data_IF_366541827301
#
_entry.id   IF_366541827301
#
_cell.length_a   1.000
_cell.length_b   1.000
_cell.length_c   1.000
_cell.angle_alpha   90.00
_cell.angle_beta   90.00
_cell.angle_gamma   90.00
#
_symmetry.space_group_name_H-M   'P 1'
#
loop_
_entity.id
_entity.type
_entity.pdbx_description
1 polymer ?
#
# COMPACT_ATOMS: atom_id res chain seq x y z
N UNK A 1 14.78 63.09 -76.03
CA UNK A 1 16.18 62.53 -76.42
C UNK A 1 17.21 63.14 -77.06
N UNK A 2 17.28 64.71 -76.71
CA UNK A 2 17.86 65.78 -77.79
C UNK A 2 18.39 65.44 -78.90
N UNK A 3 20.00 65.65 -79.20
CA UNK A 3 20.08 66.06 -80.73
C UNK A 3 20.66 64.27 -80.96
N UNK A 4 20.63 63.54 -80.23
CA UNK A 4 21.10 62.23 -80.48
C UNK A 4 20.33 61.21 -79.59
N UNK A 5 20.62 59.91 -80.15
CA UNK A 5 19.72 58.74 -79.41
C UNK A 5 20.40 58.36 -78.27
N UNK A 6 19.31 58.28 -77.45
CA UNK A 6 19.61 57.48 -75.56
C UNK A 6 20.58 55.82 -76.02
N UNK A 7 21.67 56.29 -75.43
CA UNK A 7 22.29 54.85 -75.06
C UNK A 7 22.39 54.26 -74.11
N UNK A 8 22.11 54.92 -73.08
CA UNK A 8 21.85 54.36 -71.49
C UNK A 8 21.20 55.07 -71.13
N UNK A 9 20.38 54.10 -70.14
CA UNK A 9 19.15 54.61 -69.21
C UNK A 9 19.14 54.04 -68.35
N UNK A 10 18.98 54.41 -66.82
CA UNK A 10 18.57 53.88 -65.75
C UNK A 10 18.04 54.41 -64.37
N UNK A 11 18.56 53.86 -62.85
CA UNK A 11 18.69 54.53 -61.94
C UNK A 11 19.98 54.22 -60.81
N UNK A 12 20.57 55.64 -60.38
CA UNK A 12 21.72 55.29 -59.68
C UNK A 12 21.15 55.59 -58.29
N UNK A 13 21.80 54.92 -57.15
CA UNK A 13 21.42 54.87 -55.84
C UNK A 13 22.73 54.92 -54.67
N UNK A 14 22.28 55.39 -53.52
CA UNK A 14 22.87 55.75 -52.46
C UNK A 14 22.57 55.77 -51.21
N UNK A 15 22.85 55.33 -50.15
CA UNK A 15 22.89 55.39 -48.84
C UNK A 15 22.93 57.00 -48.32
N UNK A 16 23.66 57.82 -49.20
CA UNK A 16 24.21 58.93 -48.56
C UNK A 16 23.10 59.69 -49.38
N UNK A 17 22.23 61.02 -48.39
CA UNK A 17 22.04 61.75 -48.93
C UNK A 17 22.79 62.78 -49.55
N UNK A 18 22.10 63.58 -50.90
CA UNK A 18 22.46 64.16 -51.51
C UNK A 18 24.36 63.55 -52.24
N UNK A 19 24.19 62.50 -52.26
CA UNK A 19 25.46 62.00 -53.12
C UNK A 19 25.61 62.98 -54.60
N UNK A 20 26.63 62.90 -54.86
CA UNK A 20 26.92 63.62 -56.45
C UNK A 20 26.49 62.58 -57.41
N UNK A 21 25.98 63.20 -58.49
CA UNK A 21 25.88 62.44 -59.78
C UNK A 21 27.09 61.54 -60.58
N UNK A 22 26.60 60.67 -60.74
CA UNK A 22 27.96 59.63 -61.19
C UNK A 22 28.87 58.86 -60.10
N UNK A 23 28.20 59.25 -59.08
CA UNK A 23 29.14 58.86 -57.71
C UNK A 23 28.47 57.28 -56.76
N UNK A 24 26.69 57.43 -57.34
CA UNK A 24 25.95 56.10 -56.98
C UNK A 24 26.52 54.98 -57.45
N UNK A 25 25.62 53.78 -56.64
CA UNK A 25 26.05 52.76 -57.57
C UNK A 25 24.47 52.59 -58.81
N UNK A 26 24.94 52.11 -59.92
CA UNK A 26 24.04 52.91 -61.28
C UNK A 26 23.01 51.25 -61.89
N UNK A 27 22.23 51.40 -61.77
CA UNK A 27 21.19 50.02 -62.53
C UNK A 27 20.69 50.15 -63.61
N UNK A 28 21.28 49.69 -65.04
CA UNK A 28 20.61 50.27 -65.68
C UNK A 28 19.37 49.19 -66.08
N UNK A 29 18.63 50.66 -67.21
CA UNK A 29 17.16 49.85 -67.40
C UNK A 29 17.23 49.27 -68.98
N UNK A 30 16.30 48.28 -69.07
CA UNK A 30 16.56 47.77 -70.59
C UNK A 30 14.95 47.54 -70.91
N UNK A 31 14.09 48.28 -70.29
CA UNK A 31 12.74 48.10 -70.62
C UNK A 31 11.57 49.42 -71.03
N UNK A 32 12.46 50.68 -71.63
CA UNK A 32 11.90 52.03 -71.91
C UNK A 32 10.52 51.54 -72.97
N UNK A 33 9.33 52.16 -72.56
CA UNK A 33 8.26 52.44 -73.26
C UNK A 33 7.85 53.66 -73.29
N UNK A 34 7.66 54.21 -74.16
CA UNK A 34 8.09 55.82 -75.03
C UNK A 34 8.69 56.46 -73.71
N UNK A 35 8.57 57.47 -73.17
CA UNK A 35 9.72 57.76 -72.10
C UNK A 35 9.84 57.38 -70.71
N UNK A 36 9.14 56.27 -70.07
CA UNK A 36 8.86 55.53 -69.11
C UNK A 36 9.73 54.16 -68.84
N UNK A 37 10.65 54.57 -68.03
CA UNK A 37 11.40 53.36 -67.53
C UNK A 37 11.30 52.76 -66.39
N UNK A 38 11.46 51.42 -65.94
CA UNK A 38 11.89 51.32 -64.49
C UNK A 38 12.91 50.13 -63.94
N UNK A 39 13.55 50.72 -62.98
CA UNK A 39 14.58 49.19 -62.58
C UNK A 39 14.61 49.09 -60.91
N UNK A 40 14.68 47.68 -60.97
CA UNK A 40 14.34 46.86 -59.61
C UNK A 40 15.43 47.03 -59.26
N UNK A 41 15.71 47.57 -58.18
CA UNK A 41 16.86 47.39 -56.88
C UNK A 41 16.71 46.30 -55.90
N UNK A 42 17.39 45.09 -55.98
CA UNK A 42 17.83 44.28 -55.21
C UNK A 42 18.88 44.14 -54.47
N UNK A 43 18.87 43.00 -53.41
CA UNK A 43 19.64 43.69 -52.23
C UNK A 43 19.63 44.40 -51.32
N UNK A 44 19.18 45.04 -51.20
CA UNK A 44 19.19 46.19 -50.80
C UNK A 44 19.15 45.97 -49.18
N UNK A 45 19.84 46.44 -48.03
CA UNK A 45 19.53 46.43 -46.59
C UNK A 45 17.93 46.91 -46.15
N UNK A 46 17.64 45.80 -45.15
CA UNK A 46 16.39 46.67 -44.53
C UNK A 46 16.52 47.59 -43.67
N UNK A 47 15.53 48.14 -43.47
CA UNK A 47 15.22 49.22 -42.69
C UNK A 47 16.06 50.20 -43.12
N UNK A 48 16.53 50.34 -44.31
CA UNK A 48 17.42 51.49 -44.66
C UNK A 48 16.69 52.40 -45.54
N UNK A 49 16.98 53.50 -45.65
CA UNK A 49 16.77 54.56 -46.53
C UNK A 49 17.74 54.93 -47.94
N UNK A 50 17.36 55.02 -48.52
CA UNK A 50 18.02 54.72 -49.82
C UNK A 50 17.45 56.52 -50.92
N UNK A 51 18.85 56.75 -51.39
CA UNK A 51 18.04 58.03 -52.32
C UNK A 51 18.79 57.77 -53.54
N UNK A 52 18.11 57.95 -54.43
CA UNK A 52 18.23 57.79 -55.64
C UNK A 52 17.90 58.82 -57.12
N UNK A 53 18.77 59.12 -57.96
CA UNK A 53 18.31 59.52 -59.38
C UNK A 53 18.29 58.55 -60.38
N UNK A 54 17.21 58.95 -61.57
CA UNK A 54 16.98 58.66 -62.77
C UNK A 54 18.31 58.98 -63.24
N UNK A 55 18.79 58.39 -64.39
CA UNK A 55 19.65 59.21 -65.35
C UNK A 55 19.47 58.26 -66.78
N UNK A 56 19.73 59.51 -67.93
CA UNK A 56 19.70 59.18 -69.30
C UNK A 56 21.22 59.41 -69.63
N UNK A 57 21.93 58.60 -70.43
CA UNK A 57 22.77 58.85 -71.63
C UNK A 57 22.95 58.78 -73.11
N UNK A 58 23.22 60.45 -74.08
CA UNK A 58 23.49 59.93 -75.24
C UNK A 58 24.61 60.85 -75.65
N UNK A 59 25.22 60.89 -76.96
CA UNK A 59 26.39 61.53 -77.19
C UNK A 59 26.59 62.79 -76.57
N UNK A 60 25.65 63.31 -76.25
CA UNK A 60 26.12 64.53 -75.13
C UNK A 60 26.44 64.24 -73.83
N UNK A 61 26.35 63.01 -73.42
CA UNK A 61 26.82 63.29 -71.81
C UNK A 61 25.55 62.55 -71.46
N UNK A 62 25.94 62.31 -69.84
CA UNK A 62 24.45 61.75 -68.88
C UNK A 62 24.03 63.17 -68.38
N UNK A 63 22.92 62.95 -68.25
CA UNK A 63 21.68 63.49 -67.45
C UNK A 63 20.97 63.31 -66.28
N UNK A 64 21.17 63.93 -65.11
CA UNK A 64 20.38 63.27 -63.61
C UNK A 64 19.04 63.83 -63.66
N UNK A 65 18.08 63.04 -63.12
CA UNK A 65 16.94 63.33 -62.28
C UNK A 65 16.89 64.25 -61.14
N UNK A 66 16.50 65.01 -60.38
CA UNK A 66 16.08 65.22 -58.95
C UNK A 66 16.19 64.05 -58.11
N UNK A 67 16.71 64.44 -57.37
CA UNK A 67 16.50 63.52 -56.41
C UNK A 67 15.22 62.69 -55.88
N UNK A 68 15.32 61.29 -55.83
CA UNK A 68 14.09 60.90 -54.52
C UNK A 68 14.73 59.86 -53.75
N UNK A 69 14.00 59.67 -52.60
CA UNK A 69 13.91 58.99 -51.73
C UNK A 69 12.95 57.52 -51.25
N UNK A 70 13.25 56.52 -50.91
CA UNK A 70 12.75 55.66 -50.49
C UNK A 70 12.97 55.07 -49.09
N UNK A 71 12.25 54.25 -48.27
CA UNK A 71 12.89 53.36 -47.22
C UNK A 71 12.27 51.83 -47.48
N UNK A 72 13.19 51.17 -46.85
CA UNK A 72 13.30 49.81 -47.07
C UNK A 72 12.48 49.05 -45.84
N UNK A 73 11.29 48.30 -46.20
CA UNK A 73 10.62 47.49 -45.26
C UNK A 73 11.21 47.23 -43.81
N UNK A 74 10.91 46.87 -42.54
CA UNK A 74 11.36 46.75 -41.28
C UNK A 74 10.61 45.27 -41.37
N UNK A 75 11.52 43.93 -41.29
CA UNK A 75 11.03 42.35 -41.18
C UNK A 75 11.25 42.95 -39.62
N UNK A 76 9.95 41.76 -39.80
CA UNK A 76 8.94 41.65 -38.14
C UNK A 76 8.84 40.34 -37.91
N UNK A 77 9.06 39.41 -37.48
CA UNK A 77 8.67 38.30 -36.78
C UNK A 77 7.57 38.73 -35.29
N UNK A 78 6.75 37.58 -35.60
CA UNK A 78 5.65 36.72 -34.39
C UNK A 78 5.63 35.50 -34.35
N UNK A 79 5.28 35.63 -33.52
CA UNK A 79 4.75 33.67 -32.64
C UNK A 79 3.34 33.71 -31.99
N UNK A 80 2.54 32.25 -32.10
CA UNK A 80 1.62 32.11 -31.01
C UNK A 80 2.30 31.79 -29.86
N UNK A 81 1.14 31.47 -28.93
CA UNK A 81 1.74 30.92 -27.83
C UNK A 81 1.84 29.84 -27.61
N UNK A 82 3.19 28.77 -27.26
CA UNK A 82 3.16 27.38 -26.70
C UNK A 82 2.23 27.04 -25.54
N UNK A 83 1.36 26.22 -25.64
CA UNK A 83 0.39 25.82 -24.43
C UNK A 83 1.94 24.93 -23.79
N UNK A 84 1.28 24.92 -22.48
CA UNK A 84 2.38 24.52 -21.19
C UNK A 84 2.03 23.17 -21.29
N UNK A 85 3.35 22.00 -20.98
CA UNK A 85 3.41 21.05 -20.54
C UNK A 85 3.12 20.27 -19.36
N UNK A 86 3.04 21.33 -18.08
CA UNK A 86 2.61 20.55 -16.72
C UNK A 86 3.56 19.91 -15.96
N UNK A 87 3.17 19.18 -15.26
CA UNK A 87 4.37 17.83 -14.36
C UNK A 87 4.23 17.00 -15.45
N UNK A 88 5.72 16.38 -15.97
CA UNK A 88 5.82 15.57 -16.50
C UNK A 88 7.37 14.54 -16.17
N UNK A 89 6.92 13.29 -15.90
CA UNK A 89 7.48 12.09 -15.33
C UNK A 89 9.03 12.21 -15.88
N UNK A 90 10.32 12.56 -15.23
CA UNK A 90 11.42 12.47 -15.65
C UNK A 90 11.75 11.15 -16.94
N UNK A 91 12.47 11.32 -17.38
CA UNK A 91 12.91 10.45 -18.68
C UNK A 91 11.94 10.04 -19.71
N UNK A 92 10.46 10.91 -19.53
CA UNK A 92 9.35 10.69 -20.40
C UNK A 92 8.99 11.85 -21.06
N UNK A 93 8.22 11.50 -22.06
CA UNK A 93 8.39 12.66 -23.15
C UNK A 93 6.70 13.00 -23.64
N UNK A 94 6.49 14.70 -23.22
CA UNK A 94 5.26 15.00 -23.15
C UNK A 94 5.03 15.55 -24.49
N UNK A 95 3.73 15.95 -25.25
CA UNK A 95 3.62 16.45 -26.13
C UNK A 95 3.73 15.49 -27.57
N UNK A 96 3.92 16.05 -28.88
CA UNK A 96 4.08 17.46 -29.18
C UNK A 96 2.71 18.44 -28.91
N UNK A 97 3.01 19.66 -28.62
CA UNK A 97 2.83 20.89 -28.32
C UNK A 97 2.92 21.83 -29.87
N UNK A 98 2.31 22.78 -30.01
CA UNK A 98 2.70 23.62 -30.86
C UNK A 98 2.73 25.16 -30.76
N UNK A 99 3.67 25.87 -31.70
CA UNK A 99 3.49 27.47 -31.65
C UNK A 99 3.65 27.57 -33.19
N UNK A 100 3.18 28.36 -34.11
CA UNK A 100 3.29 29.06 -35.10
C UNK A 100 4.11 30.54 -35.20
N UNK A 101 5.15 30.19 -36.11
CA UNK A 101 6.26 31.40 -36.35
C UNK A 101 5.55 31.98 -37.49
N UNK A 102 5.22 33.44 -37.71
CA UNK A 102 4.74 34.48 -38.95
C UNK A 102 5.68 35.60 -39.02
N UNK A 103 6.08 35.72 -40.45
CA UNK A 103 7.60 36.79 -40.49
C UNK A 103 6.40 37.60 -41.51
N UNK A 104 6.66 39.15 -41.29
CA UNK A 104 6.46 39.57 -42.85
C UNK A 104 7.78 40.88 -43.17
N UNK A 105 7.98 40.93 -44.72
CA UNK A 105 9.06 41.84 -45.09
C UNK A 105 10.65 41.29 -44.83
N UNK A 106 10.66 39.79 -44.33
CA UNK A 106 11.63 38.82 -43.89
C UNK A 106 13.32 39.14 -45.02
N UNK A 107 13.94 39.43 -44.82
CA UNK A 107 15.09 38.81 -45.81
C UNK A 107 15.48 37.44 -45.77
N UNK A 108 16.30 37.04 -46.87
CA UNK A 108 16.34 35.63 -47.05
C UNK A 108 17.47 35.09 -45.71
N UNK A 109 17.86 35.64 -45.13
CA UNK A 109 18.08 34.53 -43.70
C UNK A 109 18.03 33.53 -43.01
N UNK A 110 18.28 32.81 -42.50
CA UNK A 110 17.71 31.57 -41.99
C UNK A 110 16.59 32.04 -40.58
N UNK A 111 15.47 31.37 -40.30
CA UNK A 111 14.68 31.88 -39.47
C UNK A 111 15.29 30.66 -38.22
N UNK A 112 15.71 30.86 -37.04
CA UNK A 112 15.96 29.93 -36.25
C UNK A 112 15.67 30.01 -34.95
N UNK A 113 15.39 28.39 -34.22
CA UNK A 113 14.80 28.23 -32.95
C UNK A 113 15.54 28.00 -32.30
N UNK A 114 16.02 28.33 -31.26
CA UNK A 114 17.24 28.42 -30.54
C UNK A 114 16.73 26.87 -29.08
N UNK A 115 17.92 27.15 -28.73
CA UNK A 115 17.99 25.39 -27.58
C UNK A 115 17.09 26.44 -26.64
N UNK A 116 16.47 25.31 -25.61
CA UNK A 116 16.03 25.50 -24.87
C UNK A 116 15.49 24.03 -23.29
N UNK A 117 16.27 23.78 -22.95
CA UNK A 117 16.60 22.92 -21.75
C UNK A 117 15.70 21.99 -21.78
N UNK A 118 15.57 21.06 -21.73
CA UNK A 118 14.59 20.00 -21.84
C UNK A 118 13.27 19.84 -22.97
N UNK A 119 13.79 21.06 -24.29
CA UNK A 119 12.44 20.70 -25.03
C UNK A 119 13.38 20.56 -26.15
N UNK A 120 12.69 19.90 -27.22
CA UNK A 120 12.97 19.35 -28.81
C UNK A 120 12.10 20.18 -29.98
N UNK A 121 12.14 20.01 -31.13
CA UNK A 121 11.09 20.88 -32.05
C UNK A 121 11.51 20.01 -33.15
N UNK A 122 10.41 20.25 -34.04
CA UNK A 122 10.30 19.52 -35.18
C UNK A 122 9.03 20.95 -35.86
N UNK A 123 9.49 20.31 -37.60
CA UNK A 123 8.39 21.14 -38.50
C UNK A 123 7.49 20.47 -39.09
N UNK A 124 7.39 18.84 -38.02
CA UNK A 124 6.31 18.13 -38.63
C UNK A 124 5.92 17.54 -36.63
N UNK A 125 4.42 17.22 -36.94
CA UNK A 125 4.04 16.04 -35.71
C UNK A 125 5.14 14.66 -35.43
N UNK A 126 4.62 14.71 -36.30
CA UNK A 126 5.58 13.02 -36.65
C UNK A 126 7.60 13.08 -36.74
N UNK A 127 7.83 13.92 -37.00
CA UNK A 127 9.07 14.02 -37.59
C UNK A 127 10.31 14.10 -36.38
N UNK A 128 11.54 14.16 -37.16
CA UNK A 128 12.35 14.11 -36.12
C UNK A 128 12.49 15.40 -35.52
N UNK A 129 12.73 15.34 -34.25
CA UNK A 129 12.84 16.23 -33.06
C UNK A 129 14.37 16.55 -32.71
N UNK A 130 14.65 17.70 -33.04
CA UNK A 130 16.11 18.26 -32.43
C UNK A 130 16.23 19.40 -31.04
N UNK A 131 17.54 19.83 -30.85
CA UNK A 131 17.32 20.59 -30.21
C UNK A 131 17.04 22.16 -30.53
N UNK A 132 17.17 22.39 -31.60
CA UNK A 132 17.72 23.84 -32.43
C UNK A 132 16.67 23.32 -33.56
N UNK A 133 16.25 24.57 -34.45
CA UNK A 133 16.14 24.25 -36.04
C UNK A 133 16.89 25.30 -37.15
N UNK A 134 17.18 25.60 -37.93
CA UNK A 134 17.34 26.14 -39.07
C UNK A 134 16.74 26.39 -40.06
N UNK A 135 15.89 27.25 -40.49
CA UNK A 135 14.51 26.74 -41.02
C UNK A 135 15.26 27.80 -42.48
N UNK A 136 15.00 27.08 -43.87
CA UNK A 136 15.24 28.29 -44.58
C UNK A 136 14.04 28.61 -45.35
N UNK A 137 13.97 30.24 -45.62
CA UNK A 137 12.76 30.43 -46.09
C UNK A 137 12.79 31.51 -47.20
N UNK A 138 11.70 31.71 -48.01
CA UNK A 138 11.65 32.93 -49.12
C UNK A 138 11.83 33.84 -48.16
N UNK A 139 12.42 35.09 -48.94
CA UNK A 139 12.10 36.42 -48.17
C UNK A 139 10.54 37.01 -48.27
N UNK A 140 10.10 37.63 -47.83
CA UNK A 140 8.90 38.47 -47.51
C UNK A 140 8.24 38.12 -46.23
N UNK A 141 6.87 37.08 -46.93
CA UNK A 141 5.98 36.78 -45.77
C UNK A 141 6.49 34.83 -45.61
N UNK A 142 6.49 34.69 -44.28
CA UNK A 142 6.80 33.82 -43.59
C UNK A 142 5.70 32.94 -42.99
N UNK A 143 5.65 31.65 -42.55
CA UNK A 143 4.73 30.95 -41.77
C UNK A 143 4.85 29.77 -41.49
N UNK A 144 5.58 29.32 -40.34
CA UNK A 144 5.75 27.62 -40.32
C UNK A 144 5.04 27.27 -38.66
N UNK A 145 4.70 26.08 -38.62
CA UNK A 145 4.16 25.46 -37.35
C UNK A 145 5.55 25.31 -37.23
N UNK A 146 5.85 25.14 -36.09
CA UNK A 146 6.54 24.51 -34.79
C UNK A 146 6.20 23.63 -34.20
N UNK A 147 6.21 22.56 -33.72
CA UNK A 147 6.10 21.06 -32.96
C UNK A 147 6.95 20.98 -31.83
N UNK A 148 6.41 20.95 -30.79
CA UNK A 148 7.86 20.80 -29.17
C UNK A 148 7.25 19.54 -28.65
N UNK A 149 8.26 18.95 -28.32
CA UNK A 149 8.38 18.18 -27.13
C UNK A 149 8.98 18.31 -25.99
N UNK A 150 8.58 17.97 -25.11
CA UNK A 150 8.70 18.05 -24.14
C UNK A 150 9.51 16.93 -23.02
N UNK A 151 11.13 16.46 -22.52
CA UNK A 151 11.36 15.55 -21.93
C UNK A 151 12.65 15.87 -20.08
N UNK A 152 11.95 16.20 -19.69
CA UNK A 152 12.43 16.33 -18.66
C UNK A 152 13.57 15.11 -18.22
N UNK A 153 15.08 15.47 -17.49
CA UNK A 153 15.65 14.84 -17.10
C UNK A 153 16.26 14.77 -15.23
N UNK A 154 15.68 16.04 -14.53
CA UNK A 154 15.48 16.07 -13.78
C UNK A 154 14.31 16.72 -12.70
N UNK A 155 14.34 16.69 -11.45
CA UNK A 155 13.39 17.20 -10.72
C UNK A 155 13.29 18.26 -10.27
N UNK A 156 12.79 19.32 -11.35
CA UNK A 156 12.80 20.74 -11.29
C UNK A 156 12.10 21.44 -11.95
N UNK A 157 11.66 22.88 -12.10
CA UNK A 157 11.23 23.47 -13.32
C UNK A 157 11.73 23.70 -14.27
N UNK A 158 11.37 23.46 -15.68
CA UNK A 158 12.13 23.53 -16.83
C UNK A 158 11.61 25.06 -17.61
N UNK A 159 10.97 25.97 -16.77
CA UNK A 159 10.35 27.22 -17.38
C UNK A 159 11.52 28.03 -17.86
N UNK A 160 10.91 29.17 -19.25
CA UNK A 160 11.77 30.07 -20.08
C UNK A 160 11.22 29.92 -21.55
N UNK A 161 12.38 30.59 -22.12
CA UNK A 161 11.87 31.21 -23.26
C UNK A 161 12.98 30.60 -24.81
N UNK A 162 11.86 29.88 -25.20
CA UNK A 162 12.25 30.07 -26.81
C UNK A 162 12.56 30.88 -27.47
N UNK A 163 13.86 31.30 -27.77
CA UNK A 163 14.15 32.36 -28.65
C UNK A 163 13.77 32.07 -30.09
N UNK A 164 13.19 32.77 -30.70
CA UNK A 164 12.84 32.75 -32.23
C UNK A 164 13.83 34.18 -32.65
N UNK A 165 14.52 33.74 -33.65
CA UNK A 165 15.37 34.75 -34.54
C UNK A 165 15.66 34.56 -35.93
N UNK A 166 16.43 35.33 -36.62
CA UNK A 166 16.57 35.42 -37.98
C UNK A 166 15.92 36.13 -39.08
N UNK A 167 15.70 35.92 -40.12
CA UNK A 167 14.91 36.57 -41.55
C UNK A 167 15.30 38.52 -41.32
N UNK A 168 16.21 38.78 -40.26
CA UNK A 168 16.14 39.96 -40.35
C UNK A 168 15.20 40.93 -39.66
N UNK A 169 14.60 40.10 -38.97
CA UNK A 169 13.74 40.81 -37.68
C UNK A 169 14.08 40.67 -36.76
N UNK A 170 13.74 41.21 -35.23
CA UNK A 170 13.49 40.82 -33.82
C UNK A 170 13.66 39.68 -33.57
N UNK A 171 14.49 39.25 -32.13
CA UNK A 171 14.09 38.17 -31.72
C UNK A 171 13.10 38.01 -30.59
N UNK A 172 11.89 36.92 -30.94
CA UNK A 172 11.03 36.53 -30.58
C UNK A 172 11.05 35.88 -29.43
N UNK A 173 10.45 35.84 -28.16
CA UNK A 173 10.50 34.76 -26.88
C UNK A 173 8.92 34.34 -27.44
N UNK A 174 8.56 32.76 -27.13
CA UNK A 174 8.08 32.15 -26.94
C UNK A 174 8.23 31.53 -25.49
N UNK A 175 7.19 31.78 -24.48
CA UNK A 175 7.54 31.24 -23.37
C UNK A 175 6.99 29.92 -23.06
N UNK A 176 7.72 28.98 -22.81
CA UNK A 176 7.64 27.33 -22.50
C UNK A 176 7.72 27.30 -21.00
N UNK A 177 6.59 26.12 -20.31
CA UNK A 177 6.51 25.88 -18.97
C UNK A 177 6.07 24.37 -18.92
N UNK A 178 6.96 24.19 -17.98
CA UNK A 178 7.14 22.47 -17.83
C UNK A 178 7.77 22.05 -16.20
N UNK A 179 7.41 21.00 -15.73
CA UNK A 179 8.36 20.52 -14.64
C UNK A 179 8.61 19.02 -15.06
N UNK A 180 9.81 18.69 -14.67
CA UNK A 180 10.26 17.20 -14.23
C UNK A 180 9.23 17.08 -13.13
N UNK A 181 9.24 15.91 -12.91
CA UNK A 181 8.65 15.22 -11.57
C UNK A 181 9.18 14.02 -11.32
N UNK A 182 9.14 13.48 -10.25
CA UNK A 182 9.25 11.71 -9.85
C UNK A 182 8.70 11.53 -8.47
N UNK A 183 7.18 10.97 -9.40
CA UNK A 183 6.09 10.79 -7.97
C UNK A 183 6.13 9.71 -7.76
N UNK A 184 5.45 9.11 -6.40
CA UNK A 184 5.77 8.29 -5.47
C UNK A 184 4.76 7.57 -5.72
N UNK A 185 4.29 6.40 -5.66
CA UNK A 185 2.40 5.86 -5.82
C UNK A 185 1.91 6.29 -4.92
N UNK A 186 0.46 6.25 -5.28
CA UNK A 186 -0.69 6.29 -4.01
C UNK A 186 -1.27 5.06 -3.60
N UNK A 187 -1.33 4.83 -2.21
CA UNK A 187 -1.79 3.83 -1.72
C UNK A 187 -2.88 4.19 -0.79
N UNK A 188 -3.83 2.91 -0.53
CA UNK A 188 -4.88 3.79 0.59
C UNK A 188 -5.00 2.26 1.16
N UNK A 189 -5.03 1.90 2.78
CA UNK A 189 -4.84 0.86 4.00
C UNK A 189 -6.94 0.66 3.12
N UNK A 190 -7.03 -0.54 3.24
CA UNK A 190 -8.02 -1.75 3.43
C UNK A 190 -8.43 -2.20 4.85
N UNK A 191 -9.55 -2.71 4.66
CA UNK A 191 -9.98 -3.39 5.87
C UNK A 191 -9.46 -4.83 6.59
N UNK A 192 -9.25 -4.65 7.49
CA UNK A 192 -8.74 -6.11 8.36
C UNK A 192 -9.93 -6.83 7.94
N UNK A 193 -9.77 -8.36 7.91
CA UNK A 193 -10.47 -9.72 7.66
C UNK A 193 -9.40 -10.97 8.04
N UNK A 194 -10.94 -11.67 8.25
CA UNK A 194 -10.03 -13.09 8.35
C UNK A 194 -9.63 -13.00 10.29
N UNK A 195 -9.86 -12.34 11.01
CA UNK A 195 -9.28 -12.18 11.98
C UNK A 195 -9.44 -13.36 13.47
N UNK A 196 -8.28 -13.72 13.54
CA UNK A 196 -8.42 -14.58 14.53
C UNK A 196 -7.84 -14.31 16.02
N UNK A 197 -7.63 -15.39 16.82
CA UNK A 197 -6.41 -14.75 17.86
C UNK A 197 -5.18 -14.91 17.57
N UNK A 198 -4.39 -15.34 16.58
CA UNK A 198 -3.18 -15.18 16.32
C UNK A 198 -2.93 -14.65 14.67
N UNK A 199 -3.90 -14.45 14.08
CA UNK A 199 -3.91 -14.17 12.54
C UNK A 199 -4.90 -12.76 12.44
N UNK A 200 -4.78 -12.38 10.86
CA UNK A 200 -5.73 -11.55 10.46
C UNK A 200 -4.77 -10.93 8.50
N UNK A 201 -6.15 -10.63 7.85
CA UNK A 201 -5.79 -10.33 6.53
C UNK A 201 -6.02 -9.06 6.36
N UNK A 202 -5.11 -8.08 6.06
CA UNK A 202 -5.74 -6.54 6.01
C UNK A 202 -5.26 -6.71 4.45
N UNK A 203 -6.03 -5.68 3.73
CA UNK A 203 -5.81 -5.53 2.30
C UNK A 203 -5.45 -3.60 2.41
N UNK A 204 -5.20 -3.48 0.99
CA UNK A 204 -4.31 -2.24 0.66
C UNK A 204 -4.55 -2.47 -0.80
N UNK A 205 -4.72 -0.95 -1.53
CA UNK A 205 -4.79 -0.69 -2.75
C UNK A 205 -3.93 0.63 -3.49
N UNK A 206 -3.78 0.10 -4.56
CA UNK A 206 -2.18 1.49 -5.31
C UNK A 206 -3.62 1.95 -6.47
N UNK A 207 -4.22 2.29 -6.64
CA UNK A 207 -5.09 3.69 -7.53
C UNK A 207 -3.61 4.11 -8.63
N UNK A 208 -3.06 4.34 -8.06
CA UNK A 208 -1.66 5.07 -9.29
C UNK A 208 -0.22 4.78 -8.89
N UNK A 209 0.54 4.01 -9.86
CA UNK A 209 1.76 3.77 -10.00
C UNK A 209 3.09 4.79 -9.64
N UNK A 210 2.29 5.89 -9.19
CA UNK A 210 3.34 7.26 -9.61
C UNK A 210 3.91 7.32 -11.21
N UNK A 211 5.39 7.59 -10.92
CA UNK A 211 6.02 8.15 -12.01
C UNK A 211 6.95 6.27 -12.91
N UNK A 212 6.93 5.91 -11.89
CA UNK A 212 7.92 4.33 -12.28
C UNK A 212 6.55 3.65 -11.86
N UNK A 213 6.73 1.93 -12.03
CA UNK A 213 6.42 1.40 -12.00
C UNK A 213 6.87 0.53 -10.60
N UNK A 214 5.78 0.15 -9.68
CA UNK A 214 5.76 -0.63 -8.07
C UNK A 214 7.07 -1.43 -7.91
N UNK A 215 7.54 -1.45 -7.21
CA UNK A 215 8.97 -2.12 -6.75
C UNK A 215 8.47 -2.78 -4.79
N UNK A 216 7.80 -2.33 -4.51
CA UNK A 216 7.45 -2.88 -3.01
C UNK A 216 6.24 -2.37 -2.60
N UNK A 217 5.63 -3.40 -2.16
CA UNK A 217 4.02 -2.85 -1.14
C UNK A 217 3.84 -3.96 -0.33
N UNK A 218 2.93 -3.94 0.46
CA UNK A 218 2.69 -4.77 1.28
C UNK A 218 2.06 -3.80 2.57
N UNK A 219 1.73 -4.59 4.02
CA UNK A 219 1.46 -4.03 5.13
C UNK A 219 2.26 -3.44 5.98
N UNK A 220 2.32 -2.27 7.10
CA UNK A 220 3.09 -2.31 8.07
C UNK A 220 2.36 -2.23 9.24
N UNK A 221 2.55 -2.87 10.65
CA UNK A 221 1.91 -2.48 11.49
C UNK A 221 2.29 -2.41 12.68
N UNK A 222 1.77 -1.95 14.04
CA UNK A 222 1.91 -2.09 15.07
C UNK A 222 1.08 -2.53 16.53
N UNK A 223 1.73 -2.58 17.96
CA UNK A 223 0.93 -2.34 18.80
C UNK A 223 0.79 -0.77 19.22
N UNK A 224 1.33 -0.16 18.95
CA UNK A 224 1.34 1.71 19.27
C UNK A 224 0.30 2.40 18.20
N UNK A 225 -0.73 2.72 18.89
CA UNK A 225 -1.43 3.78 17.81
C UNK A 225 -0.86 5.31 17.41
N UNK A 226 -0.81 5.40 16.23
CA UNK A 226 -0.26 6.33 15.38
C UNK A 226 1.70 6.44 15.53
N UNK A 227 1.60 4.90 15.49
CA UNK A 227 3.32 4.57 14.49
C UNK A 227 3.59 5.21 13.56
N UNK A 228 4.80 5.93 13.78
CA UNK A 228 5.26 6.48 12.67
C UNK A 228 5.55 5.99 11.12
N UNK A 229 5.62 6.47 9.82
CA UNK A 229 5.59 5.77 8.92
C UNK A 229 6.93 5.39 8.92
N UNK A 230 7.38 3.32 8.48
CA UNK A 230 8.55 3.39 8.53
C UNK A 230 8.79 2.53 9.34
N UNK A 231 8.18 2.67 10.58
CA UNK A 231 8.89 2.36 12.01
C UNK A 231 8.04 1.00 12.53
N UNK A 232 7.32 0.39 11.36
CA UNK A 232 6.56 -0.91 12.39
C UNK A 232 6.89 -2.20 11.76
N UNK A 233 6.04 -3.29 11.89
CA UNK A 233 6.64 -4.99 11.45
C UNK A 233 6.04 -4.27 10.11
N UNK A 234 6.99 -4.88 9.12
CA UNK A 234 6.53 -4.80 7.46
C UNK A 234 6.20 -6.21 6.94
N UNK A 235 5.22 -6.78 6.31
CA UNK A 235 5.13 -7.89 5.48
C UNK A 235 4.53 -7.08 4.31
N UNK A 236 5.89 -7.71 3.31
CA UNK A 236 5.84 -7.71 2.00
C UNK A 236 4.09 -8.52 1.29
N UNK A 237 3.93 -7.97 -0.05
CA UNK A 237 3.14 -8.47 -0.33
C UNK A 237 3.26 -8.60 -2.04
N UNK A 238 3.04 -10.17 -2.73
CA UNK A 238 3.39 -10.46 -4.07
C UNK A 238 2.42 -11.07 -4.94
N UNK A 239 0.75 -10.38 -4.59
CA UNK A 239 -0.54 -10.55 -5.00
C UNK A 239 -1.25 -9.25 -5.66
N UNK A 240 -0.87 -8.62 -5.83
CA UNK A 240 -1.21 -7.55 -6.98
C UNK A 240 -2.00 -8.21 -7.69
N UNK A 241 -3.43 -7.51 -7.86
CA UNK A 241 -4.32 -7.95 -8.81
C UNK A 241 -5.01 -6.83 -9.30
N UNK A 242 -4.77 -6.08 -10.74
CA UNK A 242 -5.24 -4.85 -10.77
C UNK A 242 -4.87 -3.62 -9.94
N UNK A 243 -5.55 -3.32 -8.99
CA UNK A 243 -4.62 -2.46 -7.77
C UNK A 243 -4.98 -2.76 -6.55
N UNK A 244 -5.48 -4.08 -6.35
CA UNK A 244 -5.59 -4.78 -5.12
C UNK A 244 -4.50 -5.54 -4.82
N UNK A 245 -4.68 -5.48 -3.09
CA UNK A 245 -3.92 -6.33 -2.70
C UNK A 245 -4.25 -7.04 -1.34
N UNK A 246 -3.17 -8.43 -0.46
CA UNK A 246 -3.75 -8.04 0.68
C UNK A 246 -2.38 -8.69 1.13
N UNK A 247 -2.41 -8.32 3.01
CA UNK A 247 -1.18 -9.34 3.55
C UNK A 247 -1.78 -10.42 4.48
N UNK A 248 -1.21 -11.27 4.63
CA UNK A 248 -1.41 -12.28 5.63
C UNK A 248 -0.37 -11.82 6.89
N UNK A 249 -1.17 -11.35 8.41
CA UNK A 249 -0.90 -11.07 9.19
C UNK A 249 -0.67 -12.13 10.59
N UNK A 250 0.75 -12.99 10.53
CA UNK A 250 0.94 -14.56 11.47
C UNK A 250 1.49 -14.30 12.71
N UNK A 251 1.36 -14.99 14.01
CA UNK A 251 2.15 -14.40 15.06
C UNK A 251 1.52 -13.44 16.31
N UNK A 252 0.40 -12.99 15.48
CA UNK A 252 0.16 -12.07 16.67
C UNK A 252 -0.76 -12.39 18.28
N UNK A 253 -0.44 -11.48 18.98
CA UNK A 253 -0.74 -12.25 20.28
C UNK A 253 -2.38 -11.99 20.53
N UNK A 254 -3.49 -12.88 20.71
CA UNK A 254 -4.65 -12.63 21.26
C UNK A 254 -5.02 -11.36 21.97
N UNK A 255 -6.32 -11.37 22.44
CA UNK A 255 -6.80 -10.09 22.65
C UNK A 255 -6.09 -8.72 22.42
N UNK A 256 -5.78 -8.75 21.29
CA UNK A 256 -4.56 -7.65 21.08
C UNK A 256 -5.02 -6.74 19.97
N UNK A 257 -5.30 -5.30 20.42
CA UNK A 257 -5.17 -4.23 19.37
C UNK A 257 -4.15 -3.98 18.41
N UNK A 258 -4.02 -4.20 16.79
CA UNK A 258 -2.95 -3.67 16.11
C UNK A 258 -3.77 -2.57 15.14
N UNK A 259 -2.55 -1.66 14.93
CA UNK A 259 -2.84 -0.30 14.14
C UNK A 259 -1.80 -0.70 12.59
N UNK A 260 -2.25 -0.34 11.67
CA UNK A 260 -1.30 -1.07 10.27
C UNK A 260 -1.91 0.30 9.39
N UNK A 261 -0.44 0.55 8.13
CA UNK A 261 -0.82 0.95 7.01
C UNK A 261 -0.74 0.52 5.96
N UNK A 262 -0.97 0.40 4.54
CA UNK A 262 -0.73 -0.28 3.85
C UNK A 262 0.59 0.62 3.00
N UNK A 263 1.22 0.11 2.93
CA UNK A 263 2.77 1.12 1.94
C UNK A 263 2.74 0.28 0.36
N UNK A 264 3.46 1.71 -0.21
CA UNK A 264 3.86 1.14 -1.68
C UNK A 264 4.89 2.35 -2.20
N UNK A 265 6.19 1.58 -2.44
CA UNK A 265 7.43 1.47 -3.38
C UNK A 265 7.38 2.16 -4.62
N UNK A 266 8.20 3.18 -4.99
CA UNK A 266 8.61 2.84 -6.22
C UNK A 266 10.11 4.22 -6.36
N UNK A 267 10.54 3.99 -7.61
CA UNK A 267 11.50 4.90 -7.59
C UNK A 267 11.61 6.34 -7.22
N UNK A 268 10.17 7.02 -6.86
CA UNK A 268 9.65 8.09 -6.22
C UNK A 268 9.49 8.54 -5.21
N UNK A 269 9.94 7.04 -4.48
CA UNK A 269 9.79 6.95 -3.13
C UNK A 269 8.50 6.07 -2.34
N UNK A 270 8.42 6.18 -1.49
CA UNK A 270 7.65 4.97 -0.29
C UNK A 270 6.43 5.88 0.45
N UNK A 271 5.25 5.93 -0.33
CA UNK A 271 3.83 6.53 0.41
C UNK A 271 3.02 5.24 1.24
N UNK A 272 2.35 5.67 2.19
CA UNK A 272 1.38 4.97 3.58
C UNK A 272 -0.19 5.17 3.31
N UNK A 273 -0.67 4.82 3.30
CA UNK A 273 -2.03 4.70 3.18
C UNK A 273 -2.77 5.38 5.61
N UNK A 274 -3.58 5.57 4.64
CA UNK A 274 -4.33 5.68 6.47
C UNK A 274 -4.27 4.76 7.21
N UNK A 275 -4.12 5.61 8.70
CA UNK A 275 -4.13 3.85 9.77
C UNK A 275 -5.33 3.50 10.17
N UNK A 276 -5.29 1.81 9.75
CA UNK A 276 -6.48 1.31 10.23
C UNK A 276 -5.98 1.06 11.42
N UNK A 277 -7.13 -0.11 12.15
CA UNK A 277 -7.06 -1.20 13.18
C UNK A 277 -8.09 -2.18 13.40
N UNK A 278 -7.43 -3.25 14.03
CA UNK A 278 -8.40 -4.61 14.48
C UNK A 278 -7.84 -4.90 15.28
N UNK A 279 -8.76 -5.55 16.20
CA UNK A 279 -8.42 -6.60 17.76
C UNK A 279 -8.46 -8.49 16.94
N UNK A 280 -7.64 -8.83 17.26
CA UNK A 280 -7.70 -10.33 17.46
C UNK A 280 -8.46 -10.56 18.59
N UNK A 281 -8.75 -11.99 18.29
CA UNK A 281 -9.67 -12.49 19.05
C UNK A 281 -9.31 -13.13 20.13
N UNK A 282 -9.96 -12.83 21.58
CA UNK A 282 -9.69 -13.29 22.46
C UNK A 282 -9.55 -15.08 22.73
N UNK A 283 -8.40 -15.80 23.47
CA UNK A 283 -8.67 -16.67 23.87
C UNK A 283 -9.57 -17.29 24.23
N UNK A 284 -10.00 -19.27 24.12
CA UNK A 284 -11.24 -20.13 24.03
C UNK A 284 -10.72 -21.09 25.08
N UNK A 285 -10.89 -21.74 25.87
CA UNK A 285 -10.38 -22.71 26.71
C UNK A 285 -11.62 -23.82 26.42
N UNK A 286 -10.95 -24.99 25.92
CA UNK A 286 -11.89 -26.11 26.42
C UNK A 286 -11.41 -27.24 26.99
N UNK A 287 -12.46 -28.18 27.42
CA UNK A 287 -11.90 -29.44 28.04
C UNK A 287 -12.66 -31.05 27.80
N UNK A 288 -12.01 -31.71 27.41
CA UNK A 288 -12.60 -33.16 27.73
C UNK A 288 -13.69 -33.48 29.19
N UNK A 289 -14.43 -34.69 28.82
CA UNK A 289 -15.31 -34.77 29.86
C UNK A 289 -14.40 -35.30 30.66
N UNK A 290 -14.90 -35.07 32.40
CA UNK A 290 -14.18 -36.32 33.22
C UNK A 290 -14.88 -37.58 33.56
N UNK A 291 -14.54 -38.48 33.64
CA UNK A 291 -15.31 -39.47 34.23
C UNK A 291 -15.10 -39.30 35.62
N UNK A 292 -16.67 -39.52 35.97
CA UNK A 292 -17.57 -39.85 36.66
C UNK A 292 -16.85 -40.67 38.10
N UNK A 293 -17.04 -40.27 39.58
CA UNK A 293 -16.14 -41.30 40.55
C UNK A 293 -17.04 -42.21 40.99
N UNK A 294 -18.72 -42.03 41.07
CA UNK A 294 -19.60 -43.27 41.77
C UNK A 294 -19.72 -43.03 43.26
N UNK A 295 -19.64 -43.68 43.66
CA UNK A 295 -20.07 -44.05 45.26
C UNK A 295 -18.54 -44.42 46.03
N UNK A 296 -18.27 -43.84 46.72
CA UNK A 296 -17.07 -43.86 47.44
C UNK A 296 -17.26 -43.65 48.40
N UNK A 297 -16.59 -44.67 49.55
CA UNK A 297 -16.77 -44.98 51.28
C UNK A 297 -16.25 -43.41 51.40
N UNK A 298 -16.60 -42.73 52.68
CA UNK A 298 -16.31 -41.56 53.43
C UNK A 298 -14.81 -41.64 53.86
N UNK A 299 -13.81 -40.56 53.68
CA UNK A 299 -13.13 -40.83 54.21
C UNK A 299 -11.86 -41.62 53.25
N UNK A 300 -12.18 -41.70 52.23
CA UNK A 300 -11.54 -42.88 51.22
C UNK A 300 -11.15 -42.07 50.07
N UNK A 301 -10.06 -42.21 49.46
CA UNK A 301 -9.65 -41.23 47.87
C UNK A 301 -9.98 -42.37 46.98
N UNK A 302 -10.81 -41.77 45.53
CA UNK A 302 -10.91 -42.55 44.33
C UNK A 302 -10.33 -41.66 43.21
N UNK A 303 -9.67 -42.64 42.21
CA UNK A 303 -9.13 -42.00 41.40
C UNK A 303 -7.28 -42.39 41.08
N UNK A 304 -6.61 -41.34 40.44
CA UNK A 304 -6.98 -40.32 39.76
C UNK A 304 -8.21 -40.93 38.32
N UNK A 305 -8.96 -39.78 38.41
CA UNK A 305 -9.50 -39.60 36.96
C UNK A 305 -8.87 -38.65 36.17
N UNK A 306 -9.06 -38.14 34.79
CA UNK A 306 -8.30 -36.64 34.12
C UNK A 306 -9.44 -36.36 33.73
N UNK A 307 -9.06 -34.99 33.18
CA UNK A 307 -9.30 -34.13 31.66
C UNK A 307 -8.53 -33.46 31.35
N UNK A 308 -8.42 -32.80 29.77
CA UNK A 308 -7.51 -32.42 29.40
C UNK A 308 -8.08 -31.02 29.29
N UNK A 309 -7.42 -30.13 29.12
CA UNK A 309 -7.88 -28.42 28.80
C UNK A 309 -6.87 -28.26 27.60
N UNK A 310 -7.31 -27.77 26.43
CA UNK A 310 -6.80 -27.22 25.55
C UNK A 310 -6.93 -25.70 25.12
N UNK A 311 -6.46 -25.34 24.27
CA UNK A 311 -6.77 -24.05 23.90
C UNK A 311 -5.76 -23.97 22.73
N UNK A 312 -5.96 -23.08 21.16
CA UNK A 312 -5.05 -22.73 20.31
C UNK A 312 -4.35 -21.29 20.45
N UNK A 313 -4.58 -20.45 21.67
CA UNK A 313 -3.46 -19.34 21.84
C UNK A 313 -4.09 -18.92 23.04
N UNK A 314 -3.32 -19.03 23.97
CA UNK A 314 -3.69 -18.09 25.42
C UNK A 314 -2.60 -17.45 25.63
N UNK A 315 -2.58 -16.43 26.22
CA UNK A 315 -1.67 -15.42 26.89
C UNK A 315 -0.93 -16.30 28.31
N UNK A 316 -0.14 -15.68 28.46
CA UNK A 316 1.03 -16.06 29.60
C UNK A 316 0.53 -15.95 30.82
N UNK A 317 -1.14 -15.60 30.99
CA UNK A 317 -1.45 -15.65 32.37
C UNK A 317 -2.02 -17.03 32.83
N UNK A 318 -2.01 -17.38 34.08
CA UNK A 318 -2.26 -18.51 34.78
C UNK A 318 -3.24 -19.14 34.28
N UNK A 319 -3.31 -20.73 34.10
CA UNK A 319 -4.73 -21.03 34.19
C UNK A 319 -5.17 -21.86 35.71
N UNK A 320 -5.91 -21.87 35.67
CA UNK A 320 -6.63 -21.77 37.18
C UNK A 320 -7.64 -23.10 37.01
N UNK A 321 -7.65 -24.01 37.96
CA UNK A 321 -8.76 -25.15 37.93
C UNK A 321 -9.22 -25.37 39.55
N UNK A 322 -10.58 -25.42 39.61
CA UNK A 322 -11.44 -25.35 40.71
C UNK A 322 -11.35 -24.36 41.54
N UNK A 323 -11.63 -24.23 42.69
CA UNK A 323 -12.08 -25.41 43.56
C UNK A 323 -13.41 -25.68 43.63
N UNK A 324 -13.23 -27.10 43.79
CA UNK A 324 -14.25 -28.31 43.70
C UNK A 324 -14.63 -28.88 45.31
N UNK A 325 -15.09 -28.73 45.96
CA UNK A 325 -15.52 -29.57 47.90
C UNK A 325 -15.33 -30.93 47.38
N UNK A 326 -14.62 -31.56 48.17
CA UNK A 326 -14.47 -33.16 47.76
C UNK A 326 -13.20 -33.71 46.64
N UNK A 327 -12.85 -32.53 45.91
CA UNK A 327 -12.25 -33.12 44.80
C UNK A 327 -10.68 -32.13 45.05
N UNK A 328 -9.75 -33.09 44.47
CA UNK A 328 -8.47 -32.18 44.49
C UNK A 328 -7.81 -32.55 43.62
N UNK A 329 -7.09 -31.18 42.71
CA UNK A 329 -6.16 -31.87 41.44
C UNK A 329 -4.92 -31.58 41.71
N UNK A 330 -4.11 -32.27 40.06
CA UNK A 330 -2.66 -32.62 40.32
C UNK A 330 -2.55 -32.40 38.37
N UNK A 331 -1.48 -31.91 38.05
CA UNK A 331 -0.95 -31.73 36.51
C UNK A 331 0.04 -32.83 36.12
N UNK A 332 0.09 -33.85 37.38
CA UNK A 332 1.75 -35.01 37.26
C UNK A 332 -0.05 -36.26 37.67
N UNK A 333 0.11 -37.56 37.44
CA UNK A 333 -0.78 -38.67 38.15
C UNK A 333 -0.66 -39.15 39.31
N UNK A 334 0.92 -38.82 39.56
CA UNK A 334 1.87 -39.16 40.64
C UNK A 334 2.31 -38.08 42.02
N UNK A 335 1.26 -37.09 41.34
CA UNK A 335 2.00 -35.78 42.01
C UNK A 335 1.38 -35.54 43.04
N UNK A 336 1.76 -34.40 44.05
CA UNK A 336 0.25 -33.52 44.84
C UNK A 336 -0.66 -33.25 44.23
N UNK A 337 -1.54 -33.58 45.13
CA UNK A 337 -3.14 -33.11 44.82
C UNK A 337 -3.66 -31.93 45.81
N UNK A 338 -3.47 -30.69 45.12
CA UNK A 338 -4.14 -29.74 45.96
C UNK A 338 -6.12 -29.07 45.48
N UNK A 339 -6.51 -28.48 46.83
CA UNK A 339 -7.83 -28.24 46.62
C UNK A 339 -8.05 -27.39 45.08
N UNK A 340 -6.99 -26.67 44.86
CA UNK A 340 -7.08 -25.56 43.28
C UNK A 340 -5.48 -25.79 43.04
N UNK A 341 -5.34 -25.69 41.30
CA UNK A 341 -4.01 -25.52 40.27
C UNK A 341 -4.31 -23.90 40.29
N UNK A 342 -2.93 -23.73 40.15
CA UNK A 342 -2.75 -22.52 39.71
C UNK A 342 -1.21 -22.90 38.05
N UNK A 343 -1.55 -22.86 37.10
CA UNK A 343 -0.54 -23.89 36.35
C UNK A 343 -0.06 -22.60 35.40
N UNK A 344 1.21 -22.39 35.33
CA UNK A 344 2.32 -21.78 34.77
C UNK A 344 2.80 -22.06 33.48
N UNK A 345 2.26 -20.71 31.99
CA UNK A 345 2.51 -21.61 30.55
C UNK A 345 3.12 -20.72 30.10
N UNK A 346 3.58 -20.82 29.06
CA UNK A 346 3.69 -19.91 27.70
C UNK A 346 2.88 -19.17 26.81
N UNK A 347 2.73 -17.87 26.18
CA UNK A 347 2.04 -17.59 25.37
C UNK A 347 1.82 -18.41 24.47
N UNK A 348 0.69 -18.84 23.78
CA UNK A 348 0.59 -19.63 22.16
C UNK A 348 -0.43 -20.84 22.76
N UNK A 349 -0.18 -21.55 21.87
CA UNK A 349 -1.06 -23.10 22.23
C UNK A 349 -0.65 -24.16 23.58
N UNK A 350 -2.26 -24.26 23.87
CA UNK A 350 -2.02 -25.15 25.64
C UNK A 350 -2.73 -26.45 25.30
N UNK A 351 -1.79 -27.26 26.07
CA UNK A 351 -2.91 -28.33 26.44
C UNK A 351 -1.98 -29.01 27.67
N UNK A 352 -2.75 -29.39 28.47
CA UNK A 352 -2.62 -29.69 29.95
C UNK A 352 -3.65 -30.74 30.37
N UNK A 353 -2.92 -32.13 30.77
CA UNK A 353 -3.73 -33.19 31.87
C UNK A 353 -3.89 -32.75 33.32
N UNK A 354 -5.23 -32.70 33.61
CA UNK A 354 -5.40 -32.63 34.82
C UNK A 354 -6.11 -33.78 35.64
N UNK A 355 -5.43 -33.81 36.63
CA UNK A 355 -5.80 -35.52 37.44
C UNK A 355 -6.25 -35.32 38.11
N UNK A 356 -7.57 -35.92 38.61
CA UNK A 356 -8.35 -35.33 39.85
C UNK A 356 -8.58 -36.72 40.86
N UNK A 357 -8.62 -36.52 42.29
CA UNK A 357 -8.70 -37.05 42.96
C UNK A 357 -10.34 -37.06 43.74
N UNK A 358 -11.17 -37.58 44.10
CA UNK A 358 -12.21 -37.38 45.21
C UNK A 358 -12.34 -38.35 46.36
N UNK A 359 -12.34 -37.45 47.43
CA UNK A 359 -12.20 -37.74 49.00
C UNK A 359 -13.35 -37.37 49.63
N UNK A 360 -14.82 -38.20 49.53
CA UNK A 360 -15.87 -37.33 50.34
C UNK A 360 -15.30 -37.69 51.62
N UNK A 361 -15.83 -36.91 52.54
CA UNK A 361 -15.96 -36.45 54.02
C UNK A 361 -17.25 -36.63 54.56
N UNK A 362 -18.40 -36.62 54.05
CA UNK A 362 -19.78 -36.66 54.32
C UNK A 362 -20.71 -37.79 53.72
N UNK A 363 -21.75 -38.15 53.69
CA UNK A 363 -22.60 -39.04 53.14
C UNK A 363 -23.65 -38.35 52.39
N UNK A 364 -23.33 -37.78 51.40
CA UNK A 364 -23.31 -37.09 50.66
C UNK A 364 -23.25 -37.02 48.96
N UNK A 365 -24.13 -36.37 48.15
CA UNK A 365 -23.59 -35.74 46.59
C UNK A 365 -22.65 -34.61 46.74
N UNK A 366 -21.20 -35.12 45.94
CA UNK A 366 -20.26 -33.82 45.65
C UNK A 366 -20.78 -33.72 44.07
N UNK A 367 -21.64 -33.90 43.60
CA UNK A 367 -22.20 -33.88 41.66
C UNK A 367 -21.74 -31.83 42.35
N UNK A 368 -20.99 -31.00 40.81
CA UNK A 368 -20.76 -30.10 40.79
C UNK A 368 -20.08 -29.57 39.73
N UNK A 369 -19.67 -28.86 39.49
CA UNK A 369 -18.69 -28.17 38.01
C UNK A 369 -17.32 -27.65 38.65
N UNK A 370 -16.09 -28.17 38.38
CA UNK A 370 -14.76 -27.76 37.99
C UNK A 370 -14.44 -26.72 37.40
N UNK A 371 -14.58 -25.32 37.84
CA UNK A 371 -14.26 -24.17 36.87
C UNK A 371 -12.72 -23.95 36.26
N UNK A 372 -12.54 -24.05 35.05
CA UNK A 372 -11.53 -23.74 34.63
C UNK A 372 -11.21 -22.22 34.16
N UNK A 373 -10.13 -21.56 34.14
CA UNK A 373 -10.49 -20.14 34.07
C UNK A 373 -9.07 -19.59 33.44
N UNK A 374 -8.80 -18.68 32.97
CA UNK A 374 -7.19 -17.95 33.15
C UNK A 374 -6.97 -17.92 31.95
N UNK A 375 -5.28 -17.67 31.54
CA UNK A 375 -4.69 -17.68 30.19
C UNK A 375 -5.64 -16.43 29.19
N UNK A 376 -5.64 -15.54 29.73
CA UNK A 376 -6.61 -14.03 28.45
C UNK A 376 -7.61 -14.91 28.24
N UNK A 377 -8.32 -16.13 28.23
CA UNK A 377 -9.99 -16.13 27.97
C UNK A 377 -10.93 -15.34 29.05
N UNK A 378 -11.45 -14.25 28.26
CA UNK A 378 -12.80 -13.97 28.95
C UNK A 378 -13.49 -14.52 29.69
N UNK A 379 -13.57 -16.53 29.20
CA UNK A 379 -14.96 -17.48 29.75
C UNK A 379 -14.72 -18.27 30.66
N UNK A 380 -14.74 -18.57 31.82
CA UNK A 380 -14.87 -19.80 32.56
C UNK A 380 -15.33 -20.93 32.17
N UNK A 381 -14.50 -22.00 31.99
CA UNK A 381 -15.35 -23.29 31.50
C UNK A 381 -15.66 -24.10 32.55
N UNK A 382 -16.51 -24.57 32.75
CA UNK A 382 -17.25 -25.65 33.95
C UNK A 382 -16.81 -27.28 33.26
N UNK A 383 -15.81 -28.34 33.64
CA UNK A 383 -16.09 -29.40 33.93
C UNK A 383 -17.00 -30.16 34.71
N UNK A 384 -17.79 -30.90 34.27
CA UNK A 384 -18.82 -31.47 35.36
C UNK A 384 -18.19 -32.73 36.40
N UNK A 385 -18.50 -32.98 37.19
CA UNK A 385 -17.56 -34.05 38.54
C UNK A 385 -18.85 -33.97 39.20
N UNK A 386 -18.90 -35.32 39.24
CA UNK A 386 -20.25 -36.34 39.79
C UNK A 386 -18.98 -37.32 40.65
N UNK A 387 -19.98 -37.53 42.02
CA UNK A 387 -19.43 -38.68 43.22
C UNK A 387 -20.42 -38.16 43.79
N UNK A 388 -20.32 -39.57 44.67
CA UNK A 388 -21.11 -39.18 46.39
C UNK A 388 -20.62 -40.40 47.14
N UNK A 389 -20.06 -39.51 48.32
CA UNK A 389 -19.71 -40.23 49.70
C UNK A 389 -21.05 -41.50 50.42
N UNK A 390 -20.33 -42.42 50.67
CA UNK A 390 -21.79 -43.22 50.95
C UNK A 390 -20.65 -44.24 52.71
N UNK A 391 -21.53 -44.46 53.49
CA UNK A 391 -20.87 -45.40 54.45
C UNK A 391 -21.89 -46.59 54.78
N UNK A 392 -21.53 -47.37 54.01
CA UNK A 392 -22.45 -49.01 54.17
C UNK A 392 -22.10 -49.42 54.83
N UNK A 393 -22.63 -50.53 55.82
CA UNK A 393 -22.59 -51.92 56.82
C UNK A 393 -22.39 -52.78 55.57
N UNK A 394 -21.89 -53.62 56.33
CA UNK A 394 -21.61 -55.06 56.08
C UNK A 394 -22.53 -55.38 55.40
N UNK A 395 -22.66 -56.42 54.52
CA UNK A 395 -23.26 -57.41 53.97
C UNK A 395 -23.14 -59.01 54.59
N UNK A 396 -24.23 -59.32 55.28
CA UNK A 396 -23.99 -60.59 55.54
C UNK A 396 -24.95 -62.06 54.94
N UNK A 397 -24.52 -62.74 55.02
CA UNK A 397 -25.40 -63.85 54.06
C UNK A 397 -25.48 -64.86 54.98
N UNK A 398 -26.50 -65.31 55.65
CA UNK A 398 -26.96 -66.86 56.36
C UNK A 398 -26.76 -67.90 55.60
N UNK A 399 -25.69 -68.85 55.99
CA UNK A 399 -25.96 -70.09 55.36
C UNK A 399 -26.74 -71.63 55.64
N UNK A 400 -26.33 -72.25 54.79
CA UNK A 400 -27.34 -73.49 55.94
C UNK A 400 -26.74 -74.35 56.94
N UNK A 401 -27.52 -74.73 57.77
CA UNK A 401 -27.01 -75.12 59.13
C UNK A 401 -27.03 -76.79 58.83
N UNK A 402 -25.96 -77.20 59.75
CA UNK A 402 -25.65 -78.67 59.29
C UNK A 402 -25.87 -79.28 60.82
N UNK A 403 -26.89 -80.15 60.94
CA UNK A 403 -27.09 -81.24 61.81
C UNK A 403 -25.66 -81.55 62.58
N UNK A 404 -25.07 -81.83 63.54
CA UNK A 404 -23.94 -82.76 64.07
C UNK A 404 -24.81 -83.77 65.13
N UNK A 405 -25.53 -83.45 65.98
CA UNK A 405 -26.37 -84.59 66.88
C UNK A 405 -27.63 -83.67 67.68
N UNK A 406 -28.48 -84.14 68.42
CA UNK A 406 -29.37 -83.91 68.74
C UNK A 406 -29.49 -82.73 69.85
N UNK A 407 -28.37 -82.46 69.70
CA UNK A 407 -28.27 -80.82 70.82
C UNK A 407 -27.22 -80.22 70.11
N UNK A 408 -26.62 -79.92 69.01
CA UNK A 408 -25.46 -79.30 68.66
C UNK A 408 -25.53 -79.01 67.08
N UNK A 409 -25.77 -78.15 66.41
CA UNK A 409 -25.51 -77.66 65.27
C UNK A 409 -24.48 -76.15 64.80
N UNK A 410 -24.30 -76.85 63.86
CA UNK A 410 -22.96 -76.07 63.21
C UNK A 410 -24.24 -74.69 61.76
N UNK A 411 -23.88 -73.57 62.43
CA UNK A 411 -24.17 -72.73 61.87
C UNK A 411 -23.50 -72.09 60.63
N UNK A 412 -23.25 -72.12 59.68
CA UNK A 412 -22.79 -71.05 58.22
C UNK A 412 -23.27 -69.78 58.11
N UNK A 413 -22.41 -68.87 57.37
CA UNK A 413 -22.35 -67.87 56.90
C UNK A 413 -21.07 -67.16 56.63
N UNK A 414 -21.14 -66.35 55.58
CA UNK A 414 -20.60 -65.46 55.26
C UNK A 414 -20.48 -63.86 55.13
N UNK A 415 -19.47 -63.23 54.70
CA UNK A 415 -19.60 -61.59 54.81
C UNK A 415 -19.53 -61.81 53.34
N UNK A 416 -20.56 -61.22 52.48
CA UNK A 416 -20.49 -60.75 51.12
C UNK A 416 -20.26 -59.83 50.85
N UNK A 417 -19.75 -58.76 51.57
CA UNK A 417 -19.53 -57.26 51.60
C UNK A 417 -18.61 -56.63 53.03
N UNK A 418 -17.99 -56.18 53.10
CA UNK A 418 -17.37 -55.53 54.25
C UNK A 418 -18.00 -54.04 54.78
N UNK A 419 -18.73 -53.84 53.39
CA UNK A 419 -19.21 -52.24 53.66
C UNK A 419 -17.58 -50.96 53.35
N UNK A 420 -18.22 -49.93 54.24
CA UNK A 420 -17.32 -48.80 54.03
C UNK A 420 -15.97 -49.07 55.76
N UNK A 421 -16.54 -50.11 56.43
CA UNK A 421 -15.55 -49.71 57.72
C UNK A 421 -14.89 -51.56 57.68
N UNK A 422 -14.07 -51.60 58.51
CA UNK A 422 -13.89 -53.32 58.65
C UNK A 422 -14.39 -54.14 59.73
N UNK A 423 -14.93 -55.22 59.17
CA UNK A 423 -15.88 -56.02 60.01
C UNK A 423 -15.09 -56.03 61.43
N UNK A 424 -15.42 -55.48 62.69
CA UNK A 424 -14.62 -55.92 63.92
C UNK A 424 -15.49 -56.73 64.64
N UNK A 425 -16.65 -57.36 64.45
CA UNK A 425 -17.39 -58.71 65.43
C UNK A 425 -18.44 -58.97 64.12
N UNK A 426 -18.81 -60.57 63.84
CA UNK A 426 -19.20 -61.38 63.46
C UNK A 426 -19.46 -62.37 64.34
N UNK A 427 -20.77 -63.02 63.80
CA UNK A 427 -21.43 -64.49 64.66
C UNK A 427 -22.84 -64.74 64.09
N UNK A 428 -23.12 -65.52 64.68
CA UNK A 428 -24.62 -65.35 64.99
C UNK A 428 -25.51 -65.23 65.85
N UNK A 429 -27.30 -65.05 65.33
CA UNK A 429 -27.91 -64.58 66.47
C UNK A 429 -28.96 -65.91 66.27
N UNK A 430 -29.61 -66.60 67.28
CA UNK A 430 -30.51 -67.58 66.68
C UNK A 430 -31.66 -66.97 68.04
N UNK A 431 -33.23 -68.19 68.10
CA UNK A 431 -33.82 -68.51 68.56
C UNK A 431 -34.72 -68.99 68.61
N UNK A 432 -35.34 -69.89 69.55
CA UNK A 432 -36.89 -70.45 69.65
C UNK A 432 -38.01 -70.21 69.25
N UNK A 433 -37.98 -69.03 68.34
CA UNK A 433 -39.16 -68.14 68.38
C UNK A 433 -39.15 -67.76 66.54
N UNK A 434 -40.07 -68.13 65.28
CA UNK A 434 -39.80 -67.58 64.35
C UNK A 434 -40.36 -66.03 64.33
N UNK A 435 -39.34 -65.85 63.04
CA UNK A 435 -39.64 -63.99 62.71
C UNK A 435 -39.04 -63.11 63.79
N UNK A 436 -37.86 -63.65 64.25
CA UNK A 436 -36.74 -63.16 65.19
C UNK A 436 -36.38 -61.36 64.86
N UNK A 437 -36.57 -60.61 65.36
CA UNK A 437 -36.15 -59.33 65.12
C UNK A 437 -34.64 -59.34 65.41
N UNK A 438 -33.77 -58.52 64.18
CA UNK A 438 -32.83 -58.15 64.42
C UNK A 438 -32.11 -57.41 65.57
N UNK A 439 -30.93 -58.21 66.29
CA UNK A 439 -30.71 -57.58 68.01
C UNK A 439 -31.49 -58.54 69.14
N UNK A 440 -32.29 -58.93 68.92
CA UNK A 440 -32.77 -59.53 69.89
C UNK A 440 -32.92 -61.15 70.29
N UNK A 441 -32.09 -62.30 69.76
CA UNK A 441 -31.68 -63.34 69.94
C UNK A 441 -30.55 -63.42 70.79
N UNK A 442 -30.41 -65.02 70.86
CA UNK A 442 -28.70 -65.45 71.62
C UNK A 442 -27.86 -65.04 70.53
N UNK A 443 -26.49 -64.34 70.87
CA UNK A 443 -25.73 -64.15 69.87
C UNK A 443 -24.42 -65.54 70.58
#
# INVERSE_FOLDING_TARGET
NGCSAITAYGVEWSTTNGFPNGSGTAVASGNLTGINFSSALTGLAPTTTYYYHAYATNNGGTAYGAQGSFVTATPILSSSTLTGFGNVCINTTAGPNSFTITGTNLTTANVTVAALAGFTYSTTAGGTYTTTLSLTQPSGAYSQQIFVRFTPTLVQSYNGNIAVGGGGGSTVNVAATGAGVNTAPSVTSGAASAITQTTATVAGTIPANGCTAVTAYGIEYSTTNGFPNGTGTAIASTNLTGVNFSSALTGLAPSTTYYYHAYATNAGGTTYGTQGSFTTSAPVLTATPLTAFGANCINTTAGPNSFIINSNAVTAANINVGPLAGYTFSTTSGGTYTASLSITHAAGAFTQTVFVKFTPTAVQSYNGNIPVSGGGAPITINVVASGSGVNTVATVVTGSAILLNPNSVTLNGSVSSIGCSPVTTYGFEYSGISGLANGLGTK
#
